data_IF_182225776594
#
_entry.id   IF_182225776594
#
_cell.length_a   1.000
_cell.length_b   1.000
_cell.length_c   1.000
_cell.angle_alpha   90.00
_cell.angle_beta   90.00
_cell.angle_gamma   90.00
#
_symmetry.space_group_name_H-M   'P 1'
#
loop_
_entity.id
_entity.type
_entity.pdbx_description
1 polymer ?
#
# COMPACT_ATOMS: atom_id res chain seq x y z
N UNK A 1 -17.93 -6.75 1.70
CA UNK A 1 -16.25 -6.63 1.70
C UNK A 1 -15.63 -6.07 0.09
N UNK A 2 -14.64 -5.23 0.49
CA UNK A 2 -14.01 -5.36 -0.90
C UNK A 2 -13.09 -6.28 -1.39
N UNK A 3 -12.98 -6.56 -3.02
CA UNK A 3 -12.32 -7.96 -3.04
C UNK A 3 -10.57 -6.85 -2.73
N UNK A 4 -9.73 -8.08 -2.61
CA UNK A 4 -8.03 -7.60 -2.33
C UNK A 4 -7.61 -6.94 -3.53
N UNK A 5 -8.02 -7.03 -4.58
CA UNK A 5 -7.43 -6.49 -6.13
C UNK A 5 -8.18 -4.86 -6.19
N UNK A 6 -9.00 -4.73 -5.85
CA UNK A 6 -9.72 -3.44 -5.35
C UNK A 6 -9.16 -2.69 -4.63
N UNK A 7 -8.53 -3.22 -3.18
CA UNK A 7 -8.07 -2.24 -2.59
C UNK A 7 -6.39 -2.25 -2.80
N UNK A 8 -6.00 -3.25 -3.20
CA UNK A 8 -4.28 -2.99 -3.84
C UNK A 8 -4.56 -1.90 -5.02
N UNK A 9 -5.37 -1.67 -5.67
CA UNK A 9 -5.62 -0.86 -7.05
C UNK A 9 -5.30 0.26 -5.92
N UNK A 10 -6.66 0.59 -4.96
CA UNK A 10 -6.43 1.63 -4.38
C UNK A 10 -5.14 2.36 -3.76
N UNK A 11 -4.90 1.58 -2.80
CA UNK A 11 -3.56 1.25 -2.50
C UNK A 11 -2.22 1.80 -3.86
N UNK A 12 -2.25 1.50 -4.95
CA UNK A 12 -1.04 1.92 -5.74
C UNK A 12 -1.52 3.19 -6.17
N UNK A 13 -2.90 3.42 -6.69
CA UNK A 13 -3.45 5.02 -6.57
C UNK A 13 -2.91 6.03 -5.85
N UNK A 14 -3.71 5.68 -4.75
CA UNK A 14 -3.44 6.61 -3.53
C UNK A 14 -1.23 6.52 -3.19
N UNK A 15 -0.92 5.99 -3.32
CA UNK A 15 0.93 5.58 -2.81
C UNK A 15 1.37 6.60 -4.15
N UNK A 16 1.03 6.19 -5.70
CA UNK A 16 1.72 7.61 -6.69
C UNK A 16 1.22 9.30 -6.50
N UNK A 17 -0.47 9.42 -5.99
CA UNK A 17 -0.18 10.43 -5.65
C UNK A 17 0.55 11.32 -4.19
N UNK A 18 0.69 10.55 -2.94
CA UNK A 18 1.48 10.36 -1.96
C UNK A 18 3.02 10.90 -2.61
N UNK A 19 3.38 10.16 -3.49
CA UNK A 19 4.52 10.26 -3.85
C UNK A 19 5.13 11.58 -4.92
N UNK A 20 3.95 11.60 -5.31
CA UNK A 20 4.24 13.36 -6.19
C UNK A 20 4.09 14.23 -5.15
N UNK A 21 3.55 14.42 -4.30
CA UNK A 21 3.80 15.56 -3.12
C UNK A 21 4.69 15.85 -2.15
N UNK A 22 5.19 14.09 -1.89
CA UNK A 22 6.64 14.22 -1.34
C UNK A 22 7.62 14.62 -2.30
N UNK A 23 7.83 14.41 -3.39
CA UNK A 23 8.94 14.67 -4.43
C UNK A 23 9.10 16.60 -4.27
N UNK A 24 7.78 16.89 -4.04
CA UNK A 24 8.04 18.48 -3.78
C UNK A 24 8.62 19.57 -2.64
N UNK A 25 8.77 18.01 -1.32
CA UNK A 25 9.50 18.76 -0.35
C UNK A 25 10.77 17.67 0.25
N UNK A 26 10.37 16.45 -0.17
CA UNK A 26 11.75 15.81 0.41
C UNK A 26 13.11 15.55 -0.81
N UNK A 27 13.65 14.74 -0.49
CA UNK A 27 15.00 14.08 -1.96
C UNK A 27 14.41 13.48 -1.96
N UNK A 28 14.64 12.76 -3.76
CA UNK A 28 13.83 11.74 -4.69
C UNK A 28 14.49 10.50 -3.68
N UNK A 29 15.53 10.30 -3.15
CA UNK A 29 16.27 8.95 -2.12
C UNK A 29 15.32 8.68 -1.27
N UNK A 30 14.78 9.59 -0.29
CA UNK A 30 14.25 9.40 1.11
C UNK A 30 13.14 9.43 0.65
N UNK A 31 12.08 9.47 -0.80
CA UNK A 31 11.26 9.55 -1.05
C UNK A 31 11.16 8.13 -1.65
N UNK A 32 12.12 7.32 -2.53
CA UNK A 32 11.43 6.26 -2.64
C UNK A 32 11.95 5.37 -1.78
N UNK A 33 12.84 5.16 -0.77
CA UNK A 33 13.27 4.40 0.85
C UNK A 33 11.57 4.63 1.53
N UNK A 34 10.80 5.33 1.49
CA UNK A 34 9.65 5.40 2.21
C UNK A 34 8.12 4.84 1.66
N UNK A 35 8.54 4.70 -0.14
CA UNK A 35 7.54 3.66 -0.89
C UNK A 35 7.10 2.84 0.04
N UNK A 36 7.55 1.53 0.13
CA UNK A 36 7.76 0.56 0.65
C UNK A 36 6.83 0.32 2.05
N UNK A 37 7.23 1.44 2.82
CA UNK A 37 6.09 2.10 4.09
C UNK A 37 5.31 2.58 4.07
N UNK A 38 4.86 2.98 2.92
CA UNK A 38 3.87 3.91 2.75
C UNK A 38 2.52 2.83 1.89
N UNK A 39 3.10 1.82 1.24
CA UNK A 39 2.45 0.91 0.73
C UNK A 39 1.66 -0.02 1.73
N UNK A 40 2.84 -0.32 3.16
CA UNK A 40 2.36 -1.22 3.63
C UNK A 40 1.48 -0.70 4.88
N UNK A 41 1.43 0.47 5.50
CA UNK A 41 0.70 1.49 6.49
C UNK A 41 -0.86 1.55 5.28
N UNK A 42 -0.92 1.75 4.10
CA UNK A 42 -1.68 2.11 3.26
C UNK A 42 -2.56 0.74 3.21
N UNK A 43 -2.35 -0.47 2.89
CA UNK A 43 -2.74 -1.56 2.54
C UNK A 43 -3.59 -2.05 3.81
N UNK A 44 -2.46 -2.02 4.84
CA UNK A 44 -2.94 -2.39 6.63
C UNK A 44 -4.16 -1.50 6.60
N UNK A 45 -4.26 -0.19 6.89
CA UNK A 45 -5.13 0.83 6.97
C UNK A 45 -6.44 0.55 6.27
N UNK A 46 -6.09 0.51 5.21
CA UNK A 46 -7.95 0.36 3.97
C UNK A 46 -8.17 -1.07 4.88
N UNK A 47 -7.11 -1.54 4.89
CA UNK A 47 -8.56 -3.39 5.03
C UNK A 47 -8.76 -3.30 6.13
N UNK A 48 -8.40 -2.78 7.29
CA UNK A 48 -9.08 -2.80 9.07
C UNK A 48 -9.98 -1.94 8.40
N UNK A 49 -10.23 -0.76 7.70
CA UNK A 49 -11.61 -0.20 7.48
C UNK A 49 -12.31 -0.82 6.67
N UNK A 50 -11.77 -1.72 5.44
CA UNK A 50 -12.58 -2.36 4.76
C UNK A 50 -13.45 -3.02 6.01
N UNK A 51 -12.46 -3.95 7.02
CA UNK A 51 -13.20 -4.72 7.89
C UNK A 51 -14.21 -4.50 8.43
N UNK A 52 -13.94 -2.96 8.74
CA UNK A 52 -14.71 -2.35 10.02
C UNK A 52 -16.32 -2.07 9.17
N UNK A 53 -15.96 -1.75 8.07
CA UNK A 53 -17.52 -1.29 7.33
C UNK A 53 -18.16 -2.50 7.10
N UNK A 54 -17.14 -3.48 6.56
CA UNK A 54 -17.90 -4.81 5.89
C UNK A 54 -18.46 -5.93 6.43
N UNK A 55 -17.34 -6.19 7.94
CA UNK A 55 -17.06 -7.55 8.10
C UNK A 55 -16.94 -7.07 9.46
N UNK A 56 -17.91 -6.78 10.46
CA UNK A 56 -17.54 -6.49 11.88
C UNK A 56 -16.86 -7.38 12.83
N UNK A 57 -16.82 -8.42 12.46
CA UNK A 57 -16.86 -9.53 13.45
C UNK A 57 -15.45 -9.72 12.98
N UNK A 58 -15.12 -9.63 12.36
CA UNK A 58 -13.14 -9.78 12.06
C UNK A 58 -12.67 -8.84 12.89
N UNK A 59 -11.46 -10.04 13.74
CA UNK A 59 -10.82 -8.82 14.88
C UNK A 59 -9.69 -7.82 13.80
N UNK A 60 -9.74 -6.78 14.37
CA UNK A 60 -8.97 -5.68 13.85
C UNK A 60 -7.36 -6.27 13.42
N UNK A 61 -7.41 -7.43 14.14
CA UNK A 61 -5.72 -7.90 14.28
C UNK A 61 -5.26 -8.90 13.07
N UNK A 62 -6.49 -9.36 12.98
CA UNK A 62 -6.86 -10.07 11.52
C UNK A 62 -6.53 -9.02 10.43
N UNK A 63 -7.54 -8.72 10.53
CA UNK A 63 -7.83 -7.49 9.56
C UNK A 63 -6.54 -6.49 8.82
N UNK A 64 -5.52 -6.20 10.00
CA UNK A 64 -4.31 -5.58 9.86
C UNK A 64 -3.31 -6.63 8.92
N UNK A 65 -3.25 -7.70 9.76
CA UNK A 65 -2.43 -9.08 9.46
C UNK A 65 -2.65 -8.71 8.15
N UNK A 66 -3.72 -9.22 7.32
CA UNK A 66 -4.06 -9.41 6.15
C UNK A 66 -3.61 -8.12 5.39
N UNK A 67 -4.00 -7.02 5.37
CA UNK A 67 -3.84 -6.11 4.97
C UNK A 67 -2.25 -5.41 4.80
N UNK A 68 -1.27 -5.98 5.99
CA UNK A 68 0.00 -6.05 5.84
C UNK A 68 0.64 -6.63 4.79
N UNK A 69 -0.02 -8.02 4.44
CA UNK A 69 0.29 -9.27 3.75
C UNK A 69 0.14 -9.11 2.06
N UNK A 70 -1.21 -8.24 1.76
CA UNK A 70 -1.48 -7.56 0.61
C UNK A 70 -0.64 -6.43 0.40
N UNK A 71 -0.63 -5.37 1.46
CA UNK A 71 0.76 -4.26 1.18
C UNK A 71 2.34 -5.01 0.71
N UNK A 72 2.55 -5.94 1.25
CA UNK A 72 4.03 -6.43 1.10
C UNK A 72 4.17 -6.92 -0.20
N UNK A 73 2.75 -7.72 -0.63
CA UNK A 73 3.13 -8.33 -1.51
C UNK A 73 3.08 -7.18 -2.84
N UNK A 74 2.30 -6.51 -2.74
CA UNK A 74 2.42 -5.61 -3.71
C UNK A 74 3.17 -4.70 -3.96
N UNK A 75 3.70 -4.34 -2.63
CA UNK A 75 5.36 -3.36 -2.72
C UNK A 75 5.90 -4.28 -3.20
N UNK A 76 6.59 -5.39 -3.37
CA UNK A 76 6.98 -6.13 -3.82
C UNK A 76 7.38 -6.48 -5.56
N UNK A 77 6.12 -6.38 -5.81
CA UNK A 77 5.22 -6.44 -7.36
C UNK A 77 5.63 -5.50 -7.78
N UNK A 78 5.37 -4.16 -7.22
CA UNK A 78 5.76 -2.85 -7.62
C UNK A 78 7.11 -2.78 -8.04
N UNK A 79 8.06 -2.78 -6.85
CA UNK A 79 9.45 -3.17 -7.40
C UNK A 79 10.29 -3.64 -7.95
N UNK A 80 9.41 -4.95 -8.57
CA UNK A 80 10.24 -5.61 -9.52
C UNK A 80 9.61 -5.25 -10.51
N UNK A 81 8.67 -5.05 -10.81
CA UNK A 81 8.21 -4.00 -12.00
C UNK A 81 8.75 -3.23 -12.07
N UNK A 82 9.61 -2.25 -11.43
CA UNK A 82 9.76 -0.69 -11.61
C UNK A 82 11.42 -1.30 -12.14
N UNK A 83 12.62 -2.28 -11.70
CA UNK A 83 13.49 -3.00 -11.72
C UNK A 83 13.37 -3.73 -13.02
N UNK A 84 12.27 -4.18 -13.56
CA UNK A 84 12.55 -4.92 -14.78
C UNK A 84 12.04 -3.66 -16.22
N UNK A 85 11.46 -2.47 -15.73
CA UNK A 85 11.43 -1.41 -16.82
C UNK A 85 12.89 -0.75 -16.50
N UNK A 86 14.00 -0.70 -15.63
CA UNK A 86 15.11 0.33 -16.04
C UNK A 86 14.81 1.29 -15.26
N UNK A 87 14.11 1.30 -13.97
CA UNK A 87 13.34 2.69 -13.78
C UNK A 87 13.62 2.54 -12.47
N UNK A 88 14.37 1.89 -11.62
CA UNK A 88 14.90 2.18 -10.36
C UNK A 88 15.72 3.19 -9.81
#
# INVERSE_FOLDING_TARGET
>A
MLEDIVIIGIVMAVTEIIKHLLKRRLNEDLVTQLLPLIVLTLAGGLNVLNARLFAPDVPVTEALAQGLTLGAIAGGVYSLGKAALGKS
#
